data_IF_643956948250
#
_entry.id   IF_643956948250
#
_cell.length_a   1.000
_cell.length_b   1.000
_cell.length_c   1.000
_cell.angle_alpha   90.00
_cell.angle_beta   90.00
_cell.angle_gamma   90.00
#
_symmetry.space_group_name_H-M   'P 1'
#
loop_
_entity.id
_entity.type
_entity.pdbx_description
1 polymer ?
#
# COMPACT_ATOMS: atom_id res chain seq x y z
N UNK A 1 -1.42 -6.44 -20.82
CA UNK A 1 -2.39 -5.96 -19.79
C UNK A 1 -2.37 -6.64 -18.28
N UNK A 2 -1.51 -6.20 -17.76
CA UNK A 2 -1.31 -7.38 -16.33
C UNK A 2 -2.28 -7.36 -15.21
N UNK A 3 -3.10 -8.49 -15.27
CA UNK A 3 -3.95 -8.96 -14.59
C UNK A 3 -3.12 -9.88 -13.30
N UNK A 4 -2.04 -9.41 -13.19
CA UNK A 4 -1.42 -10.00 -12.32
C UNK A 4 -1.79 -9.45 -10.00
N UNK A 5 -2.05 -8.34 -10.42
CA UNK A 5 -2.33 -7.93 -8.94
C UNK A 5 -3.15 -8.01 -8.50
N UNK A 6 -3.36 -8.94 -7.49
CA UNK A 6 -4.46 -9.33 -6.52
C UNK A 6 -4.66 -8.33 -5.74
N UNK A 7 -5.98 -7.65 -6.00
CA UNK A 7 -6.37 -6.53 -5.17
C UNK A 7 -6.75 -7.06 -3.29
N UNK A 8 -6.31 -6.55 -2.85
CA UNK A 8 -6.40 -6.41 -0.90
C UNK A 8 -7.44 -5.87 -0.67
N UNK A 9 -8.46 -6.12 0.73
CA UNK A 9 -8.88 -4.65 1.12
C UNK A 9 -8.67 -4.90 2.68
N UNK A 10 -8.36 -3.68 3.25
CA UNK A 10 -8.49 -3.30 4.77
C UNK A 10 -9.08 -2.20 5.14
N UNK A 11 -9.17 -1.72 6.57
CA UNK A 11 -9.79 -1.01 7.33
C UNK A 11 -8.40 -0.55 8.39
N UNK A 12 -8.27 0.96 8.25
CA UNK A 12 -7.70 1.60 9.76
C UNK A 12 -8.29 2.30 10.38
N UNK A 13 -8.17 2.60 11.21
CA UNK A 13 -8.36 3.58 11.84
C UNK A 13 -7.84 5.08 12.75
N UNK A 14 -8.49 5.74 12.18
CA UNK A 14 -7.83 7.24 11.97
C UNK A 14 -8.82 8.06 13.11
N UNK A 15 -7.57 9.05 13.70
CA UNK A 15 -8.19 10.09 14.66
C UNK A 15 -8.81 11.08 13.62
N UNK A 16 -10.12 11.61 13.79
CA UNK A 16 -10.56 12.94 13.75
C UNK A 16 -10.73 14.00 14.47
N UNK A 17 -10.33 15.30 14.03
CA UNK A 17 -10.11 16.46 14.72
C UNK A 17 -11.25 17.43 14.05
N UNK A 18 -11.59 18.32 15.26
CA UNK A 18 -13.11 18.98 14.50
C UNK A 18 -12.55 19.90 15.20
N UNK A 19 -12.90 21.24 14.64
CA UNK A 19 -12.72 22.54 14.99
C UNK A 19 -13.62 23.08 15.78
N UNK A 20 -12.96 23.86 17.34
CA UNK A 20 -13.75 24.21 18.25
C UNK A 20 -15.25 24.62 17.99
N UNK A 21 -16.06 24.45 18.94
CA UNK A 21 -17.79 24.55 18.54
C UNK A 21 -18.21 23.53 17.47
N UNK A 22 -17.79 22.66 16.92
CA UNK A 22 -18.58 21.78 15.99
C UNK A 22 -18.58 20.59 16.51
N UNK A 23 -18.22 19.94 17.80
CA UNK A 23 -18.16 18.67 18.25
C UNK A 23 -16.72 18.31 18.65
N UNK A 24 -17.11 16.96 19.22
CA UNK A 24 -16.23 16.58 19.56
C UNK A 24 -14.82 15.10 18.62
N UNK A 25 -13.71 15.64 18.91
CA UNK A 25 -13.22 14.46 17.90
C UNK A 25 -13.50 13.26 18.23
N UNK A 26 -12.54 12.33 17.12
CA UNK A 26 -12.86 10.87 18.18
C UNK A 26 -11.85 9.65 16.99
N UNK A 27 -12.17 8.80 16.93
CA UNK A 27 -11.64 7.80 16.03
C UNK A 27 -12.22 7.15 14.99
N UNK A 28 -12.10 7.05 13.57
CA UNK A 28 -13.31 6.66 12.55
C UNK A 28 -12.35 5.52 11.97
N UNK A 29 -13.28 4.35 11.41
CA UNK A 29 -12.72 3.83 10.91
C UNK A 29 -12.87 4.01 9.12
N UNK A 30 -11.81 3.87 8.31
CA UNK A 30 -12.06 4.25 7.05
C UNK A 30 -11.14 3.19 6.33
N UNK A 31 -12.05 2.73 5.08
CA UNK A 31 -11.67 1.40 4.48
C UNK A 31 -10.79 1.37 3.31
N UNK A 32 -9.94 0.67 3.41
CA UNK A 32 -8.70 0.65 2.37
C UNK A 32 -8.86 -0.24 0.67
N UNK A 33 -8.49 -0.16 -0.24
CA UNK A 33 -7.97 -1.10 -0.87
C UNK A 33 -6.79 -0.76 -1.58
N UNK A 34 -5.85 -2.20 -1.54
CA UNK A 34 -4.44 -1.65 -1.77
C UNK A 34 -4.11 -2.94 -2.66
N UNK A 35 -2.94 -3.11 -3.51
CA UNK A 35 -2.49 -4.06 -4.43
C UNK A 35 -0.71 -3.64 -4.42
N UNK A 36 0.02 -4.34 -4.61
CA UNK A 36 1.24 -4.00 -4.64
C UNK A 36 1.98 -4.60 -6.34
N UNK A 37 3.19 -4.09 -6.31
CA UNK A 37 4.15 -4.38 -7.33
C UNK A 37 5.46 -4.69 -6.80
N UNK A 38 6.29 -5.53 -7.62
CA UNK A 38 7.85 -5.03 -7.19
C UNK A 38 8.47 -3.53 -6.62
N UNK A 39 8.60 -2.68 -7.04
CA UNK A 39 8.60 -1.54 -6.55
C UNK A 39 7.87 -0.50 -5.39
N UNK A 40 6.56 -0.68 -5.55
CA UNK A 40 5.43 0.12 -5.08
C UNK A 40 4.36 -0.70 -4.31
N UNK A 41 3.72 0.42 -3.40
CA UNK A 41 2.41 -0.27 -3.01
C UNK A 41 1.18 0.99 -3.04
N UNK A 42 0.18 0.36 -4.03
CA UNK A 42 -1.42 1.07 -4.38
C UNK A 42 -2.17 1.16 -3.07
N UNK A 43 -2.48 1.89 -2.83
CA UNK A 43 -3.62 2.28 -1.52
C UNK A 43 -4.55 3.74 -1.95
N UNK A 44 -5.90 2.45 -2.26
CA UNK A 44 -7.26 3.24 -2.51
C UNK A 44 -7.89 3.86 -1.45
N UNK A 45 -8.19 4.74 -0.99
CA UNK A 45 -9.04 5.09 -0.14
C UNK A 45 -10.42 6.04 -0.46
N UNK A 46 -11.64 5.29 -0.54
CA UNK A 46 -12.67 5.97 -1.01
C UNK A 46 -12.92 6.99 0.09
N UNK A 47 -13.28 8.09 -0.57
CA UNK A 47 -14.05 9.53 0.37
C UNK A 47 -14.94 9.34 0.98
N UNK A 48 -15.70 9.26 1.90
CA UNK A 48 -16.50 8.91 2.56
C UNK A 48 -17.52 10.34 2.49
N UNK A 49 -17.32 11.39 2.18
CA UNK A 49 -18.07 12.64 1.91
C UNK A 49 -18.08 12.73 0.70
N UNK A 50 -19.66 13.54 0.16
CA UNK A 50 -19.86 13.67 -1.38
C UNK A 50 -19.01 14.72 -2.02
N UNK A 51 -17.97 15.53 -1.31
CA UNK A 51 -17.47 16.03 -1.50
C UNK A 51 -16.17 15.71 -2.44
N UNK A 52 -15.30 16.47 -3.67
CA UNK A 52 -14.26 16.17 -4.38
C UNK A 52 -13.22 16.27 -3.89
N UNK A 53 -11.68 15.53 -3.93
CA UNK A 53 -11.01 15.68 -3.20
C UNK A 53 -9.79 17.34 -4.30
N UNK A 54 -9.59 17.62 -3.02
CA UNK A 54 -8.92 18.83 -4.50
C UNK A 54 -7.26 18.59 -3.48
N UNK A 55 -6.28 19.39 -4.05
CA UNK A 55 -5.38 19.30 -3.50
C UNK A 55 -4.98 20.72 -2.14
N UNK A 56 -6.32 20.91 -1.94
CA UNK A 56 -6.62 21.71 -0.74
C UNK A 56 -6.98 20.80 0.22
N UNK A 57 -7.77 19.50 -0.08
CA UNK A 57 -8.53 18.56 0.82
C UNK A 57 -6.97 17.48 1.31
N UNK A 58 -5.67 17.63 1.34
CA UNK A 58 -4.60 16.96 1.57
C UNK A 58 -3.66 17.77 1.96
N UNK A 59 -3.94 18.99 2.66
CA UNK A 59 -2.91 19.92 3.41
C UNK A 59 -1.34 19.33 3.70
N UNK A 60 -1.45 18.22 4.07
CA UNK A 60 -0.07 17.70 4.76
C UNK A 60 -0.08 16.06 4.41
N UNK A 61 0.80 15.64 2.94
CA UNK A 61 1.32 14.45 3.19
C UNK A 61 2.66 14.41 3.27
N UNK A 62 3.33 13.49 4.26
CA UNK A 62 4.74 12.99 4.55
C UNK A 62 4.75 11.19 4.61
N UNK A 63 5.77 10.73 4.40
CA UNK A 63 6.05 8.97 4.96
C UNK A 63 7.76 9.41 5.13
N UNK A 64 7.94 8.86 6.18
CA UNK A 64 9.04 8.70 7.00
C UNK A 64 9.07 7.29 6.46
N UNK A 65 10.38 6.47 6.43
CA UNK A 65 10.56 5.19 6.09
C UNK A 65 10.24 4.00 7.08
N UNK A 66 8.94 4.14 8.13
CA UNK A 66 7.73 3.27 8.48
C UNK A 66 6.81 4.15 8.87
N UNK A 67 6.52 5.46 8.47
CA UNK A 67 5.52 5.94 8.99
C UNK A 67 4.61 6.85 8.00
N UNK A 68 3.10 6.67 7.99
CA UNK A 68 2.46 7.47 6.69
C UNK A 68 2.10 8.64 7.98
N UNK A 69 2.52 10.17 7.67
CA UNK A 69 1.49 11.07 8.12
C UNK A 69 0.71 11.88 6.99
N UNK A 70 -0.47 11.74 7.12
CA UNK A 70 -1.51 12.32 6.56
C UNK A 70 -2.72 13.28 7.09
N UNK A 71 -2.82 14.20 6.39
CA UNK A 71 -4.23 14.75 7.15
C UNK A 71 -4.98 15.33 5.71
N UNK A 72 -6.52 14.63 6.07
CA UNK A 72 -7.40 14.92 5.07
C UNK A 72 -8.64 15.85 5.74
N UNK A 73 -8.97 16.51 4.82
CA UNK A 73 -10.06 17.50 5.20
C UNK A 73 -10.78 17.05 4.39
N UNK A 74 -11.96 16.52 5.58
CA UNK A 74 -12.87 15.79 5.38
C UNK A 74 -14.82 16.70 4.85
N UNK A 75 -14.94 17.08 5.50
CA UNK A 75 -15.42 18.28 5.69
C UNK A 75 -15.21 19.84 6.35
N UNK A 76 -15.69 20.96 6.28
CA UNK A 76 -15.55 22.38 6.73
C UNK A 76 -15.11 21.89 8.25
N UNK A 77 -14.15 22.58 8.58
CA UNK A 77 -13.59 22.18 9.92
C UNK A 77 -13.61 20.63 10.77
N UNK A 78 -13.55 19.74 9.62
CA UNK A 78 -13.14 18.31 9.96
C UNK A 78 -11.90 17.45 9.36
N UNK A 79 -11.42 17.37 10.16
CA UNK A 79 -9.99 16.52 9.76
C UNK A 79 -9.68 15.39 9.84
N UNK A 80 -9.41 14.31 9.08
CA UNK A 80 -9.40 13.27 9.28
C UNK A 80 -7.62 13.14 9.54
N UNK A 81 -7.04 12.68 10.69
CA UNK A 81 -5.18 12.49 10.76
C UNK A 81 -5.13 10.79 10.58
N UNK A 82 -4.06 10.57 9.48
CA UNK A 82 -3.45 9.73 9.60
C UNK A 82 -1.81 9.85 9.88
N UNK A 83 -1.85 8.75 11.27
CA UNK A 83 -0.47 8.75 11.58
C UNK A 83 -0.23 6.88 12.01
N UNK A 84 -0.32 6.62 10.48
CA UNK A 84 0.06 4.72 10.57
C UNK A 84 1.53 4.58 10.18
N UNK A 85 1.55 3.56 11.42
CA UNK A 85 3.17 2.81 10.89
C UNK A 85 2.78 1.48 9.60
N UNK A 86 3.90 1.83 8.74
CA UNK A 86 3.69 0.94 7.90
C UNK A 86 4.40 -0.41 8.42
N UNK A 87 3.43 -1.48 7.84
CA UNK A 87 3.90 -2.97 7.44
C UNK A 87 5.48 -3.13 7.39
N UNK A 88 5.68 -2.37 5.99
CA UNK A 88 7.84 -2.54 5.78
C UNK A 88 7.80 -1.00 5.74
N UNK A 89 9.19 -0.98 5.13
CA UNK A 89 10.04 0.23 5.22
C UNK A 89 9.75 0.81 3.46
N UNK A 90 9.06 2.05 3.71
CA UNK A 90 9.04 2.48 2.03
C UNK A 90 10.58 4.03 1.72
N UNK A 91 10.31 3.96 0.47
CA UNK A 91 11.48 5.57 0.66
C UNK A 91 10.65 6.72 0.29
N UNK A 92 10.24 7.23 1.20
CA UNK A 92 9.27 8.55 1.57
C UNK A 92 9.61 9.66 0.47
N UNK A 93 10.87 9.72 -0.16
CA UNK A 93 10.93 10.47 -1.57
C UNK A 93 10.84 10.44 -2.63
N UNK A 94 10.03 8.96 -3.01
CA UNK A 94 8.99 8.64 -3.90
C UNK A 94 7.98 8.63 -3.46
N UNK A 95 7.27 8.39 -2.42
CA UNK A 95 5.27 8.31 -2.30
C UNK A 95 5.36 9.58 -2.58
N UNK A 96 3.89 9.29 -3.05
CA UNK A 96 3.12 10.32 -3.58
C UNK A 96 1.58 10.21 -3.36
N UNK A 97 0.70 11.16 -3.31
CA UNK A 97 -0.56 10.73 -3.47
C UNK A 97 -1.43 11.70 -4.55
N UNK A 98 -2.00 10.94 -4.84
CA UNK A 98 -3.47 11.91 -6.28
C UNK A 98 -4.88 11.15 -5.98
N UNK A 99 -5.37 11.24 -6.81
CA UNK A 99 -7.15 11.42 -6.73
C UNK A 99 -7.57 10.92 -8.26
N UNK A 100 -8.43 9.81 -7.65
CA UNK A 100 -9.24 9.00 -9.24
C UNK A 100 -9.74 10.47 -10.54
N UNK A 101 -10.27 10.18 -11.11
CA UNK A 101 -10.77 11.07 -11.98
C UNK A 101 -12.24 11.56 -12.01
N UNK A 102 -12.88 10.74 -11.21
CA UNK A 102 -13.78 11.72 -10.30
C UNK A 102 -13.83 12.08 -9.05
N UNK A 103 -11.99 12.36 -8.69
CA UNK A 103 -12.00 12.93 -7.51
C UNK A 103 -12.72 12.67 -5.80
N UNK A 104 -13.17 11.49 -5.94
CA UNK A 104 -13.59 10.55 -5.06
C UNK A 104 -13.03 9.59 -4.28
N UNK A 105 -11.59 9.09 -4.37
CA UNK A 105 -10.62 8.34 -4.36
C UNK A 105 -9.31 8.85 -4.06
N UNK A 106 -8.82 8.49 -3.05
CA UNK A 106 -7.53 9.20 -2.36
C UNK A 106 -6.74 7.74 -3.07
N UNK A 107 -6.02 7.84 -4.11
CA UNK A 107 -4.59 7.40 -4.30
C UNK A 107 -3.45 7.28 -3.73
N UNK A 108 -2.85 6.51 -3.02
CA UNK A 108 -1.34 6.64 -2.11
C UNK A 108 -0.86 5.64 -3.09
N UNK A 109 0.82 6.20 -3.14
CA UNK A 109 1.59 5.07 -4.14
C UNK A 109 2.94 5.18 -3.23
N UNK A 110 2.86 4.46 -2.86
CA UNK A 110 4.18 4.03 -1.48
C UNK A 110 5.19 3.27 -2.03
N UNK A 111 6.36 3.98 -2.24
CA UNK A 111 7.55 3.40 -2.86
C UNK A 111 8.33 2.70 -2.06
N UNK A 112 8.37 1.55 -1.93
CA UNK A 112 9.18 0.00 -1.15
C UNK A 112 10.68 0.68 -1.56
N UNK A 113 11.21 0.61 0.17
CA UNK A 113 12.46 0.90 0.52
C UNK A 113 13.67 -0.25 -0.24
N UNK A 114 13.03 -1.57 -0.48
CA UNK A 114 13.36 -2.75 -0.82
C UNK A 114 12.73 -3.27 -2.18
N UNK A 115 13.58 -3.42 -3.44
CA UNK A 115 12.66 -3.92 -4.39
C UNK A 115 12.31 -5.56 -4.38
N UNK A 116 10.97 -5.36 -5.23
CA UNK A 116 10.62 -6.99 -4.72
C UNK A 116 10.45 -7.65 -2.74
N UNK A 117 10.39 -6.79 -2.77
CA UNK A 117 10.00 -6.92 -0.73
C UNK A 117 8.19 -7.19 -0.85
N UNK A 118 7.60 -8.22 -0.53
CA UNK A 118 6.23 -8.72 -0.22
C UNK A 118 6.10 -8.02 1.04
N UNK A 119 5.27 -7.33 0.87
CA UNK A 119 4.10 -6.75 1.97
C UNK A 119 3.10 -7.65 2.29
N UNK A 120 3.56 -8.19 3.26
CA UNK A 120 1.83 -8.56 3.92
C UNK A 120 1.01 -7.84 4.50
N UNK A 121 1.16 -6.78 4.46
CA UNK A 121 0.20 -5.60 4.77
C UNK A 121 0.51 -4.28 4.62
N UNK A 122 -0.13 -3.20 4.50
CA UNK A 122 0.30 -1.68 4.45
C UNK A 122 0.89 -1.46 5.48
N UNK A 123 -0.04 -1.05 6.69
CA UNK A 123 0.01 -1.19 7.62
C UNK A 123 0.05 -1.64 8.67
N UNK A 124 1.11 -1.28 9.99
CA UNK A 124 1.12 -2.37 10.73
C UNK A 124 0.44 -2.63 11.65
N UNK A 125 -0.52 -1.83 12.18
CA UNK A 125 -1.64 -1.75 13.09
C UNK A 125 -2.46 -2.62 12.56
N UNK A 126 -2.77 -2.87 11.23
CA UNK A 126 -4.06 -3.59 10.84
C UNK A 126 -3.83 -4.70 11.14
N UNK A 127 -3.37 -5.76 12.35
CA UNK A 127 -3.20 -6.37 12.34
C UNK A 127 -4.90 -6.67 13.50
N UNK A 128 -5.94 -7.22 12.40
CA UNK A 128 -7.19 -7.15 12.67
C UNK A 128 -7.07 -8.73 14.05
N UNK A 129 -7.76 -7.93 14.86
CA UNK A 129 -8.26 -9.06 15.93
C UNK A 129 -9.59 -10.13 15.70
N UNK A 130 -9.87 -10.12 14.45
CA UNK A 130 -11.44 -10.62 13.37
C UNK A 130 -11.00 -11.13 12.58
N UNK A 131 -10.26 -11.42 11.75
CA UNK A 131 -9.99 -12.24 10.63
C UNK A 131 -8.21 -13.07 10.88
N UNK A 132 -8.21 -14.19 11.09
CA UNK A 132 -7.47 -14.81 10.80
C UNK A 132 -6.06 -14.19 10.24
N UNK A 133 -4.72 -14.75 11.13
CA UNK A 133 -3.60 -14.30 10.73
C UNK A 133 -3.11 -14.22 9.27
N UNK A 134 -2.53 -13.24 8.97
CA UNK A 134 -1.85 -12.67 7.80
C UNK A 134 -1.37 -14.03 7.29
N UNK A 135 -1.86 -14.86 6.85
CA UNK A 135 -1.92 -16.07 5.92
C UNK A 135 -0.61 -16.11 5.56
N UNK A 136 0.33 -17.43 5.98
CA UNK A 136 2.02 -17.45 5.65
C UNK A 136 1.95 -17.53 3.99
N UNK A 137 0.56 -18.46 3.38
CA UNK A 137 0.02 -18.36 2.17
C UNK A 137 -0.24 -17.21 1.13
N UNK A 138 -0.39 -15.82 1.93
CA UNK A 138 -0.58 -14.65 1.66
C UNK A 138 0.33 -14.02 0.96
N UNK A 139 1.78 -14.25 1.89
CA UNK A 139 3.00 -13.35 1.72
C UNK A 139 3.65 -14.65 0.84
N UNK A 140 3.23 -16.01 0.61
CA UNK A 140 3.97 -16.76 -0.16
C UNK A 140 3.42 -16.21 -1.49
N UNK A 141 1.86 -16.21 -1.81
CA UNK A 141 1.10 -15.87 -2.76
C UNK A 141 2.18 -14.58 -3.70
N UNK A 142 1.99 -13.64 -3.43
CA UNK A 142 2.75 -12.50 -3.30
C UNK A 142 4.28 -12.20 -3.48
N UNK A 143 4.75 -12.95 -2.85
CA UNK A 143 6.40 -13.33 -3.42
C UNK A 143 6.46 -13.97 -4.64
N UNK A 144 5.35 -14.90 -4.99
CA UNK A 144 5.16 -15.74 -6.31
C UNK A 144 4.71 -14.95 -7.29
N UNK A 145 3.88 -14.19 -6.98
CA UNK A 145 3.55 -13.06 -7.91
C UNK A 145 4.55 -11.54 -8.80
N UNK A 146 5.12 -11.33 -7.78
CA UNK A 146 6.46 -10.98 -7.61
C UNK A 146 7.52 -11.57 -8.28
N UNK A 147 7.83 -12.77 -8.37
CA UNK A 147 8.93 -13.60 -9.21
C UNK A 147 8.33 -13.60 -10.46
N UNK A 148 6.90 -14.04 -10.90
CA UNK A 148 6.70 -13.93 -12.31
C UNK A 148 6.79 -12.47 -12.97
N UNK A 149 6.53 -11.54 -12.21
CA UNK A 149 6.65 -9.98 -12.73
C UNK A 149 7.82 -9.43 -13.09
N UNK A 150 8.98 -10.23 -11.83
CA UNK A 150 10.95 -9.63 -12.14
C UNK A 150 10.78 -10.95 -13.42
N UNK A 151 10.51 -12.35 -13.77
CA UNK A 151 10.78 -13.17 -14.71
C UNK A 151 10.31 -12.56 -16.32
N UNK A 152 9.26 -11.73 -16.45
CA UNK A 152 8.74 -11.02 -17.10
C UNK A 152 9.49 -9.90 -17.53
N UNK A 153 9.72 -9.28 -16.70
CA UNK A 153 10.71 -7.81 -17.30
C UNK A 153 11.93 -8.29 -17.34
N UNK A 154 12.27 -9.50 -17.03
CA UNK A 154 13.82 -9.65 -17.87
C UNK A 154 14.14 -10.47 -18.78
N UNK A 155 12.13 -10.66 -19.08
CA UNK A 155 12.67 -11.93 -20.35
C UNK A 155 10.90 -11.39 -21.50
N UNK A 156 10.99 -10.23 -22.19
CA UNK A 156 9.93 -9.70 -22.61
C UNK A 156 9.85 -10.74 -23.85
N UNK A 157 8.63 -11.04 -23.96
CA UNK A 157 8.59 -12.20 -25.59
C UNK A 157 8.39 -13.23 -24.92
N UNK A 158 8.44 -13.65 -23.45
CA UNK A 158 8.07 -15.15 -23.22
C UNK A 158 6.71 -14.89 -22.23
N UNK A 159 5.75 -15.66 -22.62
CA UNK A 159 4.39 -15.57 -21.52
C UNK A 159 4.56 -16.46 -20.40
N UNK A 160 4.61 -16.21 -19.20
CA UNK A 160 4.65 -16.97 -18.20
C UNK A 160 3.34 -17.01 -17.20
N UNK A 161 2.07 -16.26 -18.04
CA UNK A 161 1.04 -16.22 -17.69
C UNK A 161 0.13 -17.96 -17.34
N UNK A 162 0.76 -18.60 -17.43
CA UNK A 162 0.15 -20.27 -17.05
C UNK A 162 1.65 -20.83 -15.82
N UNK A 163 2.59 -19.72 -16.13
CA UNK A 163 3.53 -20.71 -15.35
C UNK A 163 3.22 -21.16 -14.01
N UNK A 164 3.76 -22.47 -13.37
CA UNK A 164 3.23 -23.16 -11.90
C UNK A 164 4.94 -22.76 -11.56
N UNK A 165 5.59 -21.81 -10.43
CA UNK A 165 5.90 -21.88 -9.88
C UNK A 165 6.22 -22.93 -8.80
N UNK A 166 7.10 -23.97 -9.32
CA UNK A 166 7.28 -24.95 -7.63
C UNK A 166 8.35 -24.84 -7.32
N UNK A 167 8.75 -24.36 -5.89
CA UNK A 167 9.91 -24.51 -5.46
C UNK A 167 10.34 -22.84 -4.90
N UNK A 168 11.26 -23.27 -3.91
CA UNK A 168 11.71 -21.81 -3.13
C UNK A 168 12.14 -21.28 -4.04
N UNK A 169 12.30 -20.03 -4.15
CA UNK A 169 13.35 -19.35 -4.76
C UNK A 169 14.23 -19.58 -4.06
N UNK A 170 15.80 -20.27 -5.21
CA UNK A 170 17.46 -20.52 -4.87
C UNK A 170 17.58 -18.54 -4.51
N UNK A 171 18.35 -18.99 -2.58
CA UNK A 171 18.66 -18.80 -2.26
C UNK A 171 19.67 -17.91 -3.05
N UNK A 172 20.56 -16.43 -2.85
CA UNK A 172 21.51 -15.48 -3.84
C UNK A 172 22.32 -16.48 -4.36
N UNK A 173 22.64 -16.14 -5.41
CA UNK A 173 23.83 -17.04 -6.06
C UNK A 173 24.86 -16.32 -5.81
N UNK A 174 25.45 -16.16 -4.66
CA UNK A 174 26.53 -15.96 -4.09
C UNK A 174 27.69 -16.89 -4.00
N UNK A 175 28.06 -17.05 -4.98
CA UNK A 175 28.81 -18.22 -5.00
C UNK A 175 29.31 -18.96 -6.70
N UNK A 176 28.58 -18.02 -7.70
CA UNK A 176 29.08 -18.48 -9.35
C UNK A 176 29.74 -17.49 -9.46
N UNK A 177 30.90 -16.90 -9.03
CA UNK A 177 32.15 -16.06 -9.15
C UNK A 177 33.21 -17.40 -9.41
N UNK A 178 33.48 -17.64 -10.28
CA UNK A 178 34.58 -18.81 -10.82
C UNK A 178 35.93 -18.61 -9.94
N UNK A 179 36.18 -19.79 -9.31
CA UNK A 179 37.74 -19.35 -9.41
C UNK A 179 38.89 -19.79 -9.98
N UNK A 180 39.92 -19.00 -10.44
CA UNK A 180 40.86 -18.89 -11.59
C UNK A 180 41.74 -20.63 -11.53
#
# INVERSE_FOLDING_TARGET
MSDFQRTRTGKVRVRVEVEEGRGAGGVTEVPFTWEQSLDEVDVRIPQPSSALLTRRSVPHFAVSASVLHMRVVMAPGVTAVFDLPLARRADGSECFWTTDDDGRTLHLVLAKAVTGEPWPAVFASYRDSSSSECDEGDVEGARREMLLQRFQAEHPGFDFTDAQVSGSAPADPVGFVGRP
#
